data_IF_649007985525
#
_entry.id   IF_649007985525
#
_cell.length_a   1.000
_cell.length_b   1.000
_cell.length_c   1.000
_cell.angle_alpha   90.00
_cell.angle_beta   90.00
_cell.angle_gamma   90.00
#
_symmetry.space_group_name_H-M   'P 1'
#
loop_
_entity.id
_entity.type
_entity.pdbx_description
1 polymer ?
#
# COMPACT_ATOMS: atom_id res chain seq x y z
N UNK A 1 -4.26 11.35 -10.51
CA UNK A 1 -4.36 9.98 -9.71
C UNK A 1 -3.80 8.67 -9.99
N UNK A 2 -3.78 7.88 -9.14
CA UNK A 2 -3.43 6.48 -9.53
C UNK A 2 -4.98 5.38 -8.82
N UNK A 3 -5.17 4.22 -9.23
CA UNK A 3 -6.11 3.25 -9.27
C UNK A 3 -5.30 2.87 -8.32
N UNK A 4 -6.20 2.54 -7.08
CA UNK A 4 -5.83 1.85 -5.90
C UNK A 4 -6.74 0.21 -5.82
N UNK A 5 -8.23 0.33 -6.26
CA UNK A 5 -9.19 -0.95 -6.12
C UNK A 5 -9.10 -0.59 -7.89
N UNK A 6 -9.51 -1.94 -8.17
CA UNK A 6 -9.39 -3.03 -9.96
C UNK A 6 -10.84 -1.81 -10.60
N UNK A 7 -11.66 -1.86 -9.67
CA UNK A 7 -12.91 -0.77 -10.43
C UNK A 7 -12.61 0.76 -9.71
N UNK A 8 -11.60 1.49 -9.67
CA UNK A 8 -10.75 3.07 -9.47
C UNK A 8 -10.72 3.01 -10.81
N UNK A 9 -11.40 4.53 -11.92
CA UNK A 9 -11.38 5.52 -13.48
C UNK A 9 -10.63 6.44 -12.74
N UNK A 10 -9.18 6.49 -12.50
CA UNK A 10 -8.46 7.86 -12.50
C UNK A 10 -8.21 8.29 -13.42
N UNK A 11 -8.18 9.56 -13.45
CA UNK A 11 -7.55 10.59 -15.04
C UNK A 11 -6.20 9.92 -15.19
N UNK A 12 -6.14 9.83 -16.41
CA UNK A 12 -4.83 9.84 -17.04
C UNK A 12 -3.50 10.79 -17.17
N UNK A 13 -2.47 10.32 -17.16
CA UNK A 13 -1.76 11.35 -17.35
C UNK A 13 -1.38 12.88 -17.81
N UNK A 14 -1.63 12.68 -19.23
CA UNK A 14 -2.44 12.96 -20.61
C UNK A 14 -3.53 13.85 -20.26
N UNK A 15 -4.70 13.44 -19.49
CA UNK A 15 -5.77 14.01 -18.91
C UNK A 15 -5.47 15.53 -18.09
N UNK A 16 -4.17 15.57 -17.28
CA UNK A 16 -3.71 15.78 -16.27
C UNK A 16 -2.62 16.95 -17.30
N UNK A 17 -2.23 16.85 -17.96
CA UNK A 17 -1.13 17.18 -18.79
C UNK A 17 -2.33 17.97 -19.37
N UNK A 18 -3.12 17.90 -20.27
CA UNK A 18 -3.76 18.90 -20.86
C UNK A 18 -4.66 19.80 -20.65
N UNK A 19 -4.69 19.53 -19.26
CA UNK A 19 -5.55 20.78 -18.13
C UNK A 19 -4.50 21.71 -18.05
N UNK A 20 -3.52 21.17 -17.37
CA UNK A 20 -2.85 22.16 -16.33
C UNK A 20 -1.75 22.90 -17.42
N UNK A 21 -1.42 22.21 -18.60
CA UNK A 21 -0.75 23.11 -19.79
C UNK A 21 -1.83 23.85 -20.53
N UNK A 22 -2.99 23.68 -20.67
CA UNK A 22 -4.16 24.68 -21.30
C UNK A 22 -4.32 26.02 -20.26
N UNK A 23 -4.31 25.44 -19.05
CA UNK A 23 -5.09 26.48 -18.17
C UNK A 23 -4.08 27.14 -18.05
N UNK A 24 -2.61 27.23 -18.00
CA UNK A 24 -1.37 27.85 -17.93
C UNK A 24 -1.30 28.57 -19.19
N UNK A 25 -1.73 28.56 -20.17
CA UNK A 25 -0.92 28.98 -21.68
C UNK A 25 -2.51 30.14 -21.47
N UNK A 26 -3.85 29.41 -21.09
CA UNK A 26 -4.82 30.60 -21.42
C UNK A 26 -4.37 31.43 -20.12
N UNK A 27 -4.10 31.21 -19.34
CA UNK A 27 -3.70 32.46 -18.01
C UNK A 27 -2.59 33.44 -18.13
N UNK A 28 -1.65 32.86 -18.95
CA UNK A 28 -0.63 34.13 -19.55
C UNK A 28 -1.15 34.42 -20.67
N UNK A 29 -1.64 33.76 -21.32
CA UNK A 29 -2.09 34.77 -22.29
C UNK A 29 -3.07 36.00 -22.19
N UNK A 30 -3.94 35.48 -21.19
CA UNK A 30 -5.05 36.87 -20.91
C UNK A 30 -4.11 37.37 -19.95
N UNK A 31 -3.36 37.21 -19.26
CA UNK A 31 -2.51 38.48 -18.69
C UNK A 31 -1.21 38.66 -19.42
N UNK A 32 -1.02 38.54 -20.46
CA UNK A 32 0.03 39.23 -20.94
C UNK A 32 1.52 38.66 -20.21
N UNK A 33 1.76 37.63 -19.92
CA UNK A 33 2.65 36.80 -19.33
C UNK A 33 3.24 36.06 -19.98
N UNK A 34 5.00 35.58 -19.93
CA UNK A 34 5.69 34.71 -20.70
C UNK A 34 5.13 33.69 -19.98
N UNK A 35 4.67 32.69 -20.93
CA UNK A 35 5.27 31.32 -20.93
C UNK A 35 6.15 30.76 -19.38
N UNK A 36 5.87 30.03 -18.62
CA UNK A 36 7.02 29.50 -17.31
C UNK A 36 6.71 28.17 -17.52
N UNK A 37 8.14 27.89 -17.66
CA UNK A 37 8.55 26.11 -17.20
C UNK A 37 7.77 25.86 -16.69
N UNK A 38 6.85 25.08 -17.03
CA UNK A 38 6.07 23.78 -15.56
C UNK A 38 6.96 22.65 -14.96
N UNK A 39 7.59 22.63 -13.80
CA UNK A 39 8.01 21.88 -13.44
C UNK A 39 7.18 20.91 -12.16
N UNK A 40 6.79 19.39 -12.36
CA UNK A 40 5.79 18.64 -11.86
C UNK A 40 7.14 17.54 -10.99
N UNK A 41 6.23 17.00 -9.78
CA UNK A 41 7.00 16.25 -8.98
C UNK A 41 6.13 14.90 -8.94
N UNK A 42 5.59 13.58 -9.52
CA UNK A 42 4.34 12.69 -9.75
C UNK A 42 5.27 11.41 -9.10
N UNK A 43 5.28 11.61 -7.74
CA UNK A 43 6.03 10.23 -7.08
C UNK A 43 5.00 9.21 -7.14
N UNK A 44 3.72 9.35 -6.26
CA UNK A 44 2.86 8.01 -6.21
C UNK A 44 2.81 7.49 -7.63
N UNK A 45 2.06 8.18 -8.41
CA UNK A 45 1.74 8.01 -9.90
C UNK A 45 2.94 6.82 -10.70
N UNK A 46 4.40 7.05 -10.47
CA UNK A 46 5.31 6.55 -11.06
C UNK A 46 5.31 4.83 -10.25
N UNK A 47 5.37 4.69 -8.99
CA UNK A 47 5.99 3.04 -8.27
C UNK A 47 5.15 2.73 -7.27
N UNK A 48 3.77 3.47 -7.23
CA UNK A 48 2.88 2.90 -5.93
C UNK A 48 2.61 1.42 -6.71
N UNK A 49 1.60 1.28 -8.27
CA UNK A 49 1.21 0.41 -8.64
C UNK A 49 2.36 -0.64 -9.11
N UNK A 50 3.94 -0.22 -9.05
CA UNK A 50 5.16 -1.40 -9.47
C UNK A 50 5.53 -2.39 -7.93
N UNK A 51 4.98 -1.75 -6.86
CA UNK A 51 4.85 -2.23 -5.57
C UNK A 51 3.92 -3.25 -5.27
N UNK A 52 4.13 -4.18 -4.21
CA UNK A 52 3.29 -5.12 -3.59
C UNK A 52 3.84 -5.42 -2.10
N UNK A 53 3.02 -5.60 -1.26
CA UNK A 53 3.50 -6.05 0.03
C UNK A 53 2.93 -7.66 0.33
N UNK A 54 3.70 -8.14 1.09
CA UNK A 54 3.21 -9.84 1.28
C UNK A 54 3.23 -10.03 2.90
N UNK A 55 2.45 -10.91 2.89
CA UNK A 55 1.85 -10.98 4.28
C UNK A 55 1.44 -12.03 4.91
N UNK A 56 2.00 -12.73 5.58
CA UNK A 56 1.53 -14.50 6.31
C UNK A 56 0.09 -13.99 7.31
N UNK A 57 -0.78 -15.03 6.62
CA UNK A 57 -1.86 -15.18 7.91
C UNK A 57 -1.69 -15.97 9.00
N UNK A 58 -1.86 -15.12 10.16
CA UNK A 58 -1.59 -16.20 11.39
C UNK A 58 -2.51 -16.16 12.00
N UNK A 59 -3.81 -15.44 12.46
CA UNK A 59 -4.56 -16.10 13.36
C UNK A 59 -6.51 -15.63 12.15
N UNK A 60 -7.58 -16.27 12.36
CA UNK A 60 -8.60 -16.24 11.83
C UNK A 60 -9.46 -16.02 13.03
N UNK A 61 -10.43 -14.55 13.14
CA UNK A 61 -11.44 -14.38 13.78
C UNK A 61 -12.80 -13.93 13.44
N UNK A 62 -14.07 -14.80 13.35
CA UNK A 62 -15.43 -14.18 13.39
C UNK A 62 -15.84 -14.19 14.53
N UNK A 63 -16.65 -12.62 14.26
CA UNK A 63 -17.72 -11.98 14.79
C UNK A 63 -19.15 -12.43 14.03
N UNK A 64 -19.59 -13.06 14.25
CA UNK A 64 -21.17 -13.68 13.88
C UNK A 64 -21.75 -12.26 13.64
N UNK A 65 -22.15 -11.80 12.22
CA UNK A 65 -23.09 -10.64 11.78
C UNK A 65 -22.52 -9.40 12.05
N UNK A 66 -21.25 -9.36 12.44
CA UNK A 66 -20.49 -8.08 12.62
C UNK A 66 -19.27 -8.28 11.43
N UNK A 67 -18.28 -8.86 12.14
CA UNK A 67 -16.95 -8.80 10.99
C UNK A 67 -15.79 -10.14 10.84
N UNK A 68 -15.34 -10.68 10.15
CA UNK A 68 -14.36 -11.44 9.94
C UNK A 68 -13.10 -10.89 9.64
N UNK A 69 -12.41 -10.85 10.75
CA UNK A 69 -10.37 -10.79 10.68
C UNK A 69 -9.95 -11.42 10.33
N UNK A 70 -8.96 -10.94 9.69
CA UNK A 70 -7.56 -12.03 9.41
C UNK A 70 -6.71 -10.85 9.61
N UNK A 71 -6.01 -11.75 10.92
CA UNK A 71 -4.42 -11.18 11.35
C UNK A 71 -3.80 -11.54 10.34
N UNK A 72 -2.46 -10.81 9.76
CA UNK A 72 -1.41 -10.91 9.79
C UNK A 72 0.25 -10.44 10.24
N UNK A 73 1.13 -10.85 9.65
CA UNK A 73 2.84 -11.23 10.24
C UNK A 73 2.91 -9.26 10.31
N UNK A 74 2.27 -8.50 9.73
CA UNK A 74 2.49 -7.15 9.57
C UNK A 74 1.37 -5.99 10.33
N UNK A 75 1.30 -4.80 9.98
CA UNK A 75 0.27 -3.87 10.07
C UNK A 75 0.71 -2.71 9.97
N UNK A 76 0.35 -1.49 11.05
CA UNK A 76 0.00 -0.31 10.72
C UNK A 76 1.98 0.38 10.68
N UNK A 77 2.62 -0.71 11.37
CA UNK A 77 4.11 -0.36 11.02
C UNK A 77 4.68 -0.50 9.72
N UNK A 78 3.63 -1.41 8.92
CA UNK A 78 4.51 -1.45 7.20
C UNK A 78 3.77 -0.61 6.42
N UNK A 79 2.61 -0.37 6.59
CA UNK A 79 1.48 0.75 6.34
C UNK A 79 0.50 1.65 6.88
N UNK A 80 1.26 2.33 7.48
CA UNK A 80 0.17 3.53 7.88
C UNK A 80 -0.89 4.05 7.50
N UNK A 81 -1.00 3.95 6.10
CA UNK A 81 -2.09 4.83 5.13
C UNK A 81 -3.51 4.16 5.33
N UNK A 82 -4.00 3.38 5.63
CA UNK A 82 -5.24 3.32 6.24
C UNK A 82 -5.11 3.75 7.40
N UNK A 83 -4.70 3.53 8.14
CA UNK A 83 -4.81 4.75 9.39
C UNK A 83 -5.02 6.07 9.53
N UNK A 84 -4.12 6.76 8.80
CA UNK A 84 -4.00 8.27 8.66
C UNK A 84 -4.74 8.80 7.73
N UNK A 85 -4.95 8.05 6.36
CA UNK A 85 -5.49 8.57 5.51
C UNK A 85 -6.94 8.04 5.13
N UNK A 86 -7.18 6.73 5.82
CA UNK A 86 -8.60 6.08 5.07
C UNK A 86 -8.19 5.55 3.48
N UNK A 87 -7.00 5.30 3.17
CA UNK A 87 -6.52 4.83 2.36
C UNK A 87 -7.19 3.16 2.02
N UNK A 88 -7.90 2.67 0.98
CA UNK A 88 -8.23 1.50 0.48
C UNK A 88 -7.08 1.14 -0.56
N UNK A 89 -6.86 -0.59 0.05
CA UNK A 89 -5.86 -1.31 -0.50
C UNK A 89 -6.69 -2.48 -1.03
N UNK A 90 -6.32 -2.68 -2.10
CA UNK A 90 -6.82 -4.46 -2.60
C UNK A 90 -5.92 -5.47 -2.10
N UNK A 91 -6.51 -6.30 -1.00
CA UNK A 91 -6.11 -7.72 -1.12
C UNK A 91 -6.08 -8.53 -2.31
N UNK A 92 -5.35 -9.58 -2.20
CA UNK A 92 -5.52 -11.16 -2.85
C UNK A 92 -4.61 -12.31 -1.58
N UNK A 93 -4.81 -13.80 -1.60
CA UNK A 93 -4.67 -14.49 -1.51
C UNK A 93 -3.64 -14.77 -2.45
N UNK A 94 -2.44 -14.75 -2.68
CA UNK A 94 -1.30 -15.48 -3.67
C UNK A 94 -1.07 -16.77 -3.81
N UNK A 95 -1.29 -17.49 -3.10
CA UNK A 95 -1.39 -18.89 -3.25
C UNK A 95 -2.67 -19.42 -3.43
N UNK A 96 -3.91 -18.51 -3.39
CA UNK A 96 -5.20 -19.12 -4.04
C UNK A 96 -6.01 -17.88 -5.20
N UNK A 97 -5.13 -17.05 -6.00
CA UNK A 97 -5.35 -15.82 -6.34
C UNK A 97 -6.46 -16.36 -7.16
N UNK A 98 -6.59 -17.36 -7.92
CA UNK A 98 -7.47 -18.29 -9.11
C UNK A 98 -8.84 -18.42 -8.42
N UNK A 99 -8.52 -18.41 -6.99
CA UNK A 99 -10.29 -18.89 -6.50
C UNK A 99 -11.15 -17.92 -6.48
N UNK A 100 -12.52 -17.98 -6.32
CA UNK A 100 -13.39 -16.86 -6.18
C UNK A 100 -13.17 -15.59 -4.80
N UNK A 101 -13.14 -14.86 -4.32
CA UNK A 101 -13.16 -13.77 -3.65
C UNK A 101 -14.74 -14.36 -2.61
N UNK A 102 -14.81 -14.65 -1.68
CA UNK A 102 -16.00 -15.39 -1.03
C UNK A 102 -16.73 -14.67 0.21
N UNK A 103 -15.32 -13.77 0.73
CA UNK A 103 -15.45 -13.41 1.85
C UNK A 103 -15.35 -12.52 1.87
N UNK A 104 -15.92 -11.62 3.19
CA UNK A 104 -15.79 -9.58 3.27
C UNK A 104 -14.60 -9.82 4.65
N UNK A 105 -13.66 -9.29 4.43
CA UNK A 105 -12.36 -9.45 5.42
C UNK A 105 -11.95 -7.85 6.00
N UNK A 106 -11.30 -7.84 6.99
CA UNK A 106 -10.34 -6.83 7.53
C UNK A 106 -9.13 -7.32 7.37
N UNK A 107 -8.55 -7.06 7.17
CA UNK A 107 -6.73 -7.44 7.39
C UNK A 107 -6.35 -6.48 8.71
N UNK A 108 -6.21 -7.43 9.92
CA UNK A 108 -5.96 -6.74 11.35
C UNK A 108 -4.15 -6.95 11.35
N UNK A 109 -3.50 -6.14 11.74
CA UNK A 109 -1.81 -5.94 12.29
C UNK A 109 -1.79 -6.71 13.22
N UNK A 110 -0.63 -6.84 14.03
CA UNK A 110 -0.32 -8.01 15.37
C UNK A 110 -0.05 -6.51 16.15
N UNK A 111 -0.10 -5.36 15.94
CA UNK A 111 0.10 -4.33 17.01
C UNK A 111 -0.98 -3.91 18.00
N UNK A 112 -0.66 -3.78 19.01
CA UNK A 112 -1.69 -3.49 20.23
C UNK A 112 -2.39 -2.18 20.02
N UNK A 113 -3.10 -1.84 18.90
CA UNK A 113 -3.61 -0.65 18.48
C UNK A 113 -4.97 -1.56 17.93
N UNK A 114 -5.98 -0.54 18.15
CA UNK A 114 -7.21 -0.49 17.49
C UNK A 114 -7.31 0.40 15.95
N UNK A 115 -6.43 1.02 15.57
CA UNK A 115 -6.45 1.36 14.23
C UNK A 115 -5.65 0.04 13.20
N UNK A 116 -5.43 -1.10 14.23
CA UNK A 116 -4.07 -1.69 12.79
C UNK A 116 -4.77 -2.34 12.20
N UNK A 117 -5.22 -1.73 11.39
CA UNK A 117 -5.79 -2.71 10.06
C UNK A 117 -5.29 -1.76 8.76
N UNK A 118 -4.53 -2.69 7.92
CA UNK A 118 -4.37 -2.64 6.59
C UNK A 118 -5.42 -2.26 5.19
N UNK A 119 -6.15 -2.86 5.60
CA UNK A 119 -7.29 -3.14 4.75
C UNK A 119 -8.44 -3.68 5.34
N UNK A 120 -9.96 -2.79 5.01
CA UNK A 120 -10.98 -2.60 5.26
C UNK A 120 -11.94 -3.07 5.18
N UNK A 121 -12.62 -4.12 5.68
CA UNK A 121 -14.24 -4.83 4.69
C UNK A 121 -13.92 -4.93 3.22
N UNK A 122 -13.23 -5.55 2.85
CA UNK A 122 -12.38 -5.81 1.33
C UNK A 122 -13.13 -7.40 0.85
N UNK A 123 -13.27 -7.60 -0.41
CA UNK A 123 -13.42 -8.60 -0.74
C UNK A 123 -12.53 -10.10 -0.54
N UNK A 124 -12.10 -11.12 -0.12
CA UNK A 124 -10.93 -11.83 -0.31
C UNK A 124 -11.72 -13.49 -0.64
N UNK A 125 -10.78 -14.28 -0.94
CA UNK A 125 -10.42 -15.68 -1.07
C UNK A 125 -10.55 -16.39 0.07
N UNK A 126 -11.16 -17.05 0.31
CA UNK A 126 -11.10 -17.85 2.17
C UNK A 126 -9.72 -18.24 2.61
N UNK A 127 -9.68 -17.11 3.84
CA UNK A 127 -8.13 -17.66 3.68
C UNK A 127 -8.01 -18.71 5.02
N UNK A 128 -6.84 -19.48 4.70
CA UNK A 128 -6.32 -20.57 5.99
C UNK A 128 -5.09 -19.94 6.55
N UNK A 129 -4.33 -19.92 7.90
CA UNK A 129 -3.32 -19.83 8.85
C UNK A 129 -2.56 -20.34 7.96
N UNK A 130 -1.12 -19.84 7.53
CA UNK A 130 -0.22 -19.96 6.86
C UNK A 130 -0.98 -19.19 4.95
N UNK A 131 -1.80 -18.97 4.84
CA UNK A 131 -1.75 -18.38 3.47
C UNK A 131 -1.14 -16.97 3.33
N UNK A 132 -0.63 -16.13 2.14
CA UNK A 132 0.36 -15.42 1.99
C UNK A 132 -0.63 -14.59 1.36
N UNK A 133 -0.65 -13.44 1.71
CA UNK A 133 -2.10 -12.54 1.55
C UNK A 133 -1.19 -11.34 0.80
N UNK A 134 -1.49 -10.97 -0.47
CA UNK A 134 -0.67 -10.15 -1.00
C UNK A 134 -1.57 -8.79 -1.08
N UNK A 135 -1.04 -7.44 -0.92
CA UNK A 135 -1.70 -6.33 -1.25
C UNK A 135 -1.18 -5.29 -1.98
N UNK A 136 -1.84 -4.89 -2.92
CA UNK A 136 -1.58 -4.31 -4.49
C UNK A 136 -1.05 -2.42 -3.65
N UNK A 137 -0.48 -2.26 -4.96
CA UNK A 137 -0.39 -0.34 -4.70
C UNK A 137 0.71 0.33 -3.44
N UNK A 138 1.34 -0.88 -3.11
CA UNK A 138 2.21 -0.72 -1.93
C UNK A 138 3.71 -0.05 -2.16
N UNK A 139 3.93 0.60 -3.92
CA UNK A 139 5.01 1.15 -4.12
C UNK A 139 5.32 1.88 -3.60
N UNK A 140 4.14 2.96 -3.19
CA UNK A 140 5.07 4.57 -2.61
C UNK A 140 4.21 4.74 -1.17
N UNK A 141 4.61 5.37 -0.44
CA UNK A 141 4.41 5.59 1.18
C UNK A 141 4.20 4.78 2.03
N UNK A 142 4.70 3.16 1.64
CA UNK A 142 4.47 2.53 2.13
C UNK A 142 5.91 2.17 3.14
N UNK A 143 6.68 1.53 2.45
CA UNK A 143 8.60 1.77 2.88
C UNK A 143 9.01 2.67 3.78
N UNK A 144 8.93 4.07 2.45
CA UNK A 144 9.21 5.57 3.77
C UNK A 144 8.35 5.90 4.43
N UNK A 145 7.24 5.50 4.84
CA UNK A 145 6.82 5.98 6.23
C UNK A 145 6.68 4.47 7.37
N UNK A 146 7.31 3.09 6.96
CA UNK A 146 7.24 2.24 7.73
C UNK A 146 8.21 2.83 9.01
N UNK A 147 8.13 2.64 10.41
CA UNK A 147 8.57 2.36 11.23
C UNK A 147 8.52 1.38 12.58
N UNK A 148 9.34 1.61 13.53
CA UNK A 148 9.82 0.42 14.90
C UNK A 148 8.33 0.61 15.55
N UNK A 149 7.32 0.99 15.26
CA UNK A 149 5.87 1.31 16.30
C UNK A 149 5.93 -0.12 17.11
N UNK A 150 5.56 -0.22 18.49
CA UNK A 150 5.75 -0.95 19.27
C UNK A 150 6.89 -2.36 19.27
N UNK A 151 8.00 -1.74 18.78
CA UNK A 151 9.42 -2.58 18.62
C UNK A 151 9.62 -3.49 17.36
N UNK A 152 8.58 -3.39 16.67
CA UNK A 152 8.69 -4.52 15.59
C UNK A 152 9.58 -3.91 14.45
N UNK A 153 10.49 -4.63 13.83
CA UNK A 153 11.52 -4.65 12.79
C UNK A 153 10.58 -4.00 11.43
N UNK A 154 11.33 -3.28 10.47
CA UNK A 154 11.23 -2.58 9.61
C UNK A 154 10.98 -4.07 8.67
N UNK A 155 10.10 -4.34 7.02
CA UNK A 155 10.23 -5.26 6.25
C UNK A 155 11.21 -5.43 5.67
N UNK A 156 12.02 -6.27 4.79
CA UNK A 156 12.64 -6.25 3.61
C UNK A 156 11.92 -5.37 2.20
N UNK A 157 12.71 -4.58 1.61
CA UNK A 157 12.50 -4.27 0.21
C UNK A 157 13.23 -5.14 -0.67
N UNK A 158 12.39 -5.62 -1.73
CA UNK A 158 12.59 -6.88 -2.85
C UNK A 158 12.81 -6.02 -4.23
N UNK A 159 13.32 -6.16 -4.96
CA UNK A 159 13.28 -5.87 -6.30
C UNK A 159 13.12 -7.21 -7.09
N UNK A 160 12.26 -7.05 -8.07
CA UNK A 160 11.30 -8.83 -8.87
C UNK A 160 11.64 -8.08 -10.45
N UNK A 161 13.09 -8.88 -11.04
CA UNK A 161 12.59 -8.70 -12.25
C UNK A 161 12.97 -9.62 -13.11
N UNK A 162 12.59 -10.00 -14.50
CA UNK A 162 12.61 -11.68 -15.23
C UNK A 162 13.07 -13.02 -14.49
N UNK A 163 11.91 -12.71 -13.40
CA UNK A 163 12.16 -14.20 -12.59
C UNK A 163 13.27 -14.37 -11.71
N UNK A 164 14.04 -12.73 -11.35
CA UNK A 164 15.15 -13.27 -10.26
C UNK A 164 14.65 -12.05 -8.81
N UNK A 165 14.87 -12.00 -8.11
CA UNK A 165 14.69 -11.47 -6.97
C UNK A 165 16.04 -10.75 -6.40
N UNK A 166 15.93 -9.36 -5.63
CA UNK A 166 17.23 -9.09 -5.21
C UNK A 166 16.84 -8.17 -4.22
N UNK A 167 17.35 -8.66 -3.19
CA UNK A 167 17.19 -7.66 -1.70
C UNK A 167 17.56 -6.48 -2.15
N UNK A 168 16.96 -5.32 -2.01
CA UNK A 168 17.55 -3.96 -2.20
C UNK A 168 17.45 -3.49 -0.21
N UNK A 169 17.12 -3.53 0.16
CA UNK A 169 16.81 -3.23 1.54
C UNK A 169 16.53 -4.28 2.35
N UNK A 170 17.77 -4.81 3.66
CA UNK A 170 17.31 -5.96 3.95
C UNK A 170 16.25 -5.73 5.67
N UNK A 171 15.49 -6.78 5.58
CA UNK A 171 14.79 -6.76 6.82
C UNK A 171 15.96 -6.54 7.85
N UNK A 172 15.27 -5.22 8.50
CA UNK A 172 15.39 -5.25 9.88
C UNK A 172 15.59 -6.85 11.16
N UNK A 173 16.68 -6.48 11.84
CA UNK A 173 16.40 -7.14 13.22
C UNK A 173 16.18 -6.62 14.44
N UNK A 174 16.43 -7.73 15.39
CA UNK A 174 16.25 -6.63 16.64
C UNK A 174 17.46 -5.89 17.11
N UNK A 175 18.29 -6.20 17.06
CA UNK A 175 19.78 -5.72 16.89
C UNK A 175 19.62 -4.17 16.63
N UNK A 176 18.83 -3.98 15.23
CA UNK A 176 18.96 -2.96 14.74
C UNK A 176 18.33 -2.08 15.54
N UNK A 177 17.11 -1.94 15.83
CA UNK A 177 16.63 -1.44 17.04
C UNK A 177 16.96 -0.86 18.24
N UNK A 178 18.27 -1.92 18.38
CA UNK A 178 19.09 -1.28 19.67
C UNK A 178 20.43 -0.51 19.58
N UNK A 179 20.40 -0.04 18.31
CA UNK A 179 21.83 0.73 18.02
C UNK A 179 21.78 1.93 18.38
N UNK A 180 21.06 2.17 19.32
CA UNK A 180 20.66 3.89 19.88
C UNK A 180 20.72 3.93 21.24
N UNK A 181 20.60 2.58 21.43
CA UNK A 181 20.91 2.62 23.48
C UNK A 181 21.97 2.36 23.97
N UNK A 182 22.23 3.23 24.79
CA UNK A 182 24.03 3.29 25.55
C UNK A 182 23.78 2.53 26.67
#
# INVERSE_FOLDING_TARGET
>A
GIAYLADDAPSSIDDFAEVTCTAVRDLCERHGLTLPRLLVEPGRSLVANAGVTLYTVGILKTLPGIRKYVAIDGGMSDNIRTALYHADYEPTIANKASQPRTEIVTLCGKHCESGDAVVVDMPLQRADIGDIVCVFGTGAYCSTMASNYNGQPRPAVVFVRDGAARVVTRRETYDDLYQRDL
#
